data_IF_991283140478
#
_entry.id   IF_991283140478
#
_cell.length_a   1.000
_cell.length_b   1.000
_cell.length_c   1.000
_cell.angle_alpha   90.00
_cell.angle_beta   90.00
_cell.angle_gamma   90.00
#
_symmetry.space_group_name_H-M   'P 1'
#
loop_
_entity.id
_entity.type
_entity.pdbx_description
1 polymer ?
#
# COMPACT_ATOMS: atom_id res chain seq x y z
N UNK A 1 -9.38 -9.34 -37.93
CA UNK A 1 -8.79 -8.37 -37.00
C UNK A 1 -8.99 -8.69 -35.82
N UNK A 2 -7.38 -9.11 -35.13
CA UNK A 2 -7.41 -9.57 -33.29
C UNK A 2 -7.56 -8.66 -32.44
N UNK A 3 -8.77 -7.85 -31.73
CA UNK A 3 -9.20 -6.86 -31.09
C UNK A 3 -7.40 -7.07 -29.92
N UNK A 4 -6.46 -5.69 -30.30
CA UNK A 4 -5.47 -5.21 -29.20
C UNK A 4 -6.15 -5.70 -27.85
N UNK A 5 -5.49 -6.13 -27.04
CA UNK A 5 -5.56 -5.60 -25.73
C UNK A 5 -5.80 -4.93 -25.24
N UNK A 6 -6.67 -4.28 -24.93
CA UNK A 6 -6.99 -2.69 -24.03
C UNK A 6 -5.99 -2.24 -23.29
N UNK A 7 -5.88 -0.67 -23.66
CA UNK A 7 -4.89 0.15 -22.98
C UNK A 7 -4.75 0.34 -21.44
N UNK A 8 -5.54 -0.82 -20.98
CA UNK A 8 -6.11 -0.03 -19.22
C UNK A 8 -6.01 -1.84 -18.58
N UNK A 9 -5.98 -3.14 -19.58
CA UNK A 9 -5.96 -4.37 -18.85
C UNK A 9 -4.49 -4.83 -18.11
N UNK A 10 -4.20 -5.18 -16.56
CA UNK A 10 -2.93 -6.11 -16.24
C UNK A 10 -3.64 -7.11 -16.17
N UNK A 11 -2.74 -8.24 -17.13
CA UNK A 11 -2.87 -9.36 -16.61
C UNK A 11 -2.63 -9.93 -14.87
N UNK A 12 -3.03 -10.63 -14.21
CA UNK A 12 -2.90 -11.06 -13.34
C UNK A 12 -1.33 -11.91 -12.89
N UNK A 13 -0.79 -12.54 -14.29
CA UNK A 13 -0.01 -13.25 -14.63
C UNK A 13 1.55 -11.90 -13.96
N UNK A 14 1.25 -11.02 -15.11
CA UNK A 14 2.33 -9.89 -15.00
C UNK A 14 2.35 -9.19 -13.86
N UNK A 15 0.91 -8.94 -13.18
CA UNK A 15 0.91 -8.28 -12.14
C UNK A 15 1.58 -9.11 -10.66
N UNK A 16 1.62 -9.85 -10.94
CA UNK A 16 1.89 -11.50 -9.80
C UNK A 16 3.74 -11.44 -9.91
N UNK A 17 4.36 -11.65 -11.11
CA UNK A 17 5.61 -11.13 -11.49
C UNK A 17 6.42 -10.29 -11.17
N UNK A 18 5.73 -9.14 -10.99
CA UNK A 18 5.90 -7.68 -10.43
C UNK A 18 6.11 -7.40 -9.05
N UNK A 19 4.70 -7.80 -8.43
CA UNK A 19 4.94 -7.66 -6.87
C UNK A 19 5.93 -8.69 -6.19
N UNK A 20 5.76 -9.64 -6.71
CA UNK A 20 6.83 -10.71 -6.29
C UNK A 20 8.66 -10.69 -6.35
N UNK A 21 8.82 -9.82 -7.70
CA UNK A 21 9.85 -9.30 -7.54
C UNK A 21 10.06 -8.24 -6.98
N UNK A 22 9.48 -7.35 -6.63
CA UNK A 22 9.24 -5.76 -5.57
C UNK A 22 9.34 -6.54 -4.33
N UNK A 23 8.68 -7.36 -3.36
CA UNK A 23 8.81 -8.26 -2.35
C UNK A 23 10.05 -8.85 -2.13
N UNK A 24 10.62 -9.75 -3.23
CA UNK A 24 12.10 -9.81 -3.52
C UNK A 24 13.19 -8.92 -3.33
N UNK A 25 13.24 -7.93 -3.69
CA UNK A 25 13.87 -6.81 -3.95
C UNK A 25 14.19 -5.71 -2.60
N UNK A 26 12.99 -5.61 -1.99
CA UNK A 26 12.83 -4.42 -1.42
C UNK A 26 13.37 -4.62 0.02
N UNK A 27 14.16 -3.98 -0.07
CA UNK A 27 15.93 -3.13 1.02
C UNK A 27 14.92 -3.04 2.08
N UNK A 28 13.81 -1.83 1.73
CA UNK A 28 13.36 -0.97 2.37
C UNK A 28 12.37 -1.62 3.85
N UNK A 29 12.13 -3.05 3.54
CA UNK A 29 11.16 -3.77 4.32
C UNK A 29 12.12 -4.06 5.76
N UNK A 30 11.46 -3.45 6.77
CA UNK A 30 12.12 -3.91 7.82
C UNK A 30 11.60 -4.93 8.46
N UNK A 31 10.52 -5.32 8.27
CA UNK A 31 9.97 -6.64 9.14
C UNK A 31 8.91 -6.15 9.86
N UNK A 32 8.71 -4.76 10.47
CA UNK A 32 8.15 -4.75 11.33
C UNK A 32 6.63 -4.79 11.36
N UNK A 33 6.52 -4.81 10.23
CA UNK A 33 5.03 -5.43 9.96
C UNK A 33 4.37 -7.20 10.60
N UNK A 34 5.54 -7.70 10.45
CA UNK A 34 5.29 -9.37 10.90
C UNK A 34 5.18 -9.13 12.03
N UNK A 35 5.54 -8.38 13.51
CA UNK A 35 5.10 -8.22 14.47
C UNK A 35 3.84 -7.88 15.07
N UNK A 36 3.17 -7.26 14.16
CA UNK A 36 1.79 -6.42 13.99
C UNK A 36 0.74 -7.52 13.61
N UNK A 37 1.45 -8.47 12.44
CA UNK A 37 0.21 -9.45 11.60
C UNK A 37 0.53 -10.38 12.73
N UNK A 38 1.58 -11.00 13.41
CA UNK A 38 1.58 -12.01 14.23
C UNK A 38 0.74 -12.33 15.29
N UNK A 39 0.91 -10.85 16.37
CA UNK A 39 -0.09 -10.30 17.46
C UNK A 39 -1.34 -10.42 17.02
N UNK A 40 -1.85 -10.01 15.76
CA UNK A 40 -3.22 -10.03 15.66
C UNK A 40 -3.86 -11.55 14.81
N UNK A 41 -2.45 -12.54 14.86
CA UNK A 41 -2.97 -14.07 14.23
C UNK A 41 -2.91 -14.49 15.47
N UNK A 42 -2.16 -14.48 16.83
CA UNK A 42 -2.89 -14.94 17.87
C UNK A 42 -3.87 -14.52 18.45
N UNK A 43 -4.43 -13.00 18.18
CA UNK A 43 -5.42 -12.42 18.99
C UNK A 43 -6.42 -13.58 18.52
N UNK A 44 -6.53 -13.87 17.02
CA UNK A 44 -7.42 -14.05 16.34
C UNK A 44 -7.80 -15.71 16.85
N UNK A 45 -6.92 -16.38 17.13
CA UNK A 45 -6.75 -17.68 17.38
C UNK A 45 -7.24 -17.87 18.62
N UNK A 46 -6.77 -17.23 19.79
CA UNK A 46 -7.19 -17.16 21.36
C UNK A 46 -8.68 -16.80 20.99
N UNK A 47 -9.23 -16.50 20.40
CA UNK A 47 -10.84 -15.42 20.07
C UNK A 47 -11.80 -16.76 19.18
N UNK A 48 -11.01 -18.32 18.22
CA UNK A 48 -11.16 -19.24 17.68
C UNK A 48 -12.19 -17.97 16.74
N UNK A 49 -10.98 -17.11 16.09
CA UNK A 49 -12.35 -16.39 14.87
C UNK A 49 -11.56 -16.78 13.51
N UNK A 50 -10.32 -17.63 13.77
CA UNK A 50 -9.75 -18.68 12.68
C UNK A 50 -9.72 -20.12 13.09
N UNK A 51 -9.37 -20.87 11.99
CA UNK A 51 -8.99 -21.84 11.52
C UNK A 51 -7.82 -22.50 12.21
N UNK A 52 -7.42 -23.38 12.65
CA UNK A 52 -6.20 -24.06 12.90
C UNK A 52 -5.33 -23.99 11.45
N UNK A 53 -6.17 -24.79 10.92
CA UNK A 53 -4.93 -24.49 9.19
C UNK A 53 -4.92 -23.18 9.09
N UNK A 54 -5.80 -22.37 9.13
CA UNK A 54 -5.20 -21.08 8.60
C UNK A 54 -4.38 -20.36 9.44
N UNK A 55 -5.03 -20.59 10.50
CA UNK A 55 -3.46 -19.89 11.32
C UNK A 55 -2.01 -20.35 11.66
N UNK A 56 -2.05 -21.74 11.22
CA UNK A 56 -0.44 -22.92 10.96
C UNK A 56 0.04 -22.11 9.45
N UNK A 57 -0.52 -22.12 8.48
CA UNK A 57 -0.20 -21.76 7.73
C UNK A 57 0.12 -19.90 7.74
N UNK A 58 -0.86 -18.97 8.35
CA UNK A 58 -0.09 -18.02 8.35
C UNK A 58 0.57 -17.74 8.88
N UNK A 59 0.98 -18.81 10.23
CA UNK A 59 2.86 -18.33 11.06
C UNK A 59 3.63 -18.63 10.10
N UNK A 60 3.57 -19.86 9.34
CA UNK A 60 4.87 -20.46 8.41
C UNK A 60 4.67 -18.87 7.16
N UNK A 61 3.95 -18.67 7.08
CA UNK A 61 3.84 -17.50 5.91
C UNK A 61 5.12 -15.95 6.60
N UNK A 62 4.88 -15.91 7.99
CA UNK A 62 5.62 -14.60 9.03
C UNK A 62 6.72 -15.03 9.29
N UNK A 63 7.08 -16.44 9.36
CA UNK A 63 8.64 -17.13 9.83
C UNK A 63 9.36 -16.91 8.47
N UNK A 64 8.55 -17.43 7.32
CA UNK A 64 9.15 -17.45 6.16
C UNK A 64 9.74 -15.90 5.46
N UNK A 65 8.75 -15.11 5.73
CA UNK A 65 9.13 -13.76 5.73
C UNK A 65 10.02 -12.89 6.13
N UNK A 66 10.20 -13.04 7.40
CA UNK A 66 11.32 -12.67 8.41
C UNK A 66 12.62 -13.44 8.10
N UNK A 67 12.64 -14.52 7.37
CA UNK A 67 14.39 -15.61 7.13
C UNK A 67 14.43 -14.02 5.65
N UNK A 68 13.55 -14.46 4.61
CA UNK A 68 14.28 -13.65 3.71
C UNK A 68 14.33 -12.05 3.68
N UNK A 69 13.61 -11.34 4.54
CA UNK A 69 14.28 -10.21 4.74
C UNK A 69 15.42 -9.56 5.41
N UNK A 70 15.52 -10.79 6.47
CA UNK A 70 16.90 -10.86 7.31
C UNK A 70 18.28 -11.48 6.29
N UNK A 71 17.94 -12.35 5.14
CA UNK A 71 18.65 -12.80 4.23
C UNK A 71 18.93 -11.92 3.15
N UNK A 72 18.10 -10.95 2.91
CA UNK A 72 18.09 -9.85 1.86
C UNK A 72 18.56 -8.65 2.48
N UNK A 73 18.82 -8.40 3.87
CA UNK A 73 19.28 -7.34 4.24
C UNK A 73 21.11 -7.61 4.46
N UNK A 74 21.36 -9.15 4.76
CA UNK A 74 22.40 -9.82 4.92
C UNK A 74 23.43 -9.61 3.23
N UNK A 75 22.41 -10.15 2.60
CA UNK A 75 23.32 -9.86 1.06
C UNK A 75 23.65 -8.84 0.88
N UNK A 76 22.63 -7.64 0.56
CA UNK A 76 22.68 -6.16 0.86
C UNK A 76 24.02 -5.81 1.35
N UNK A 77 24.29 -6.19 2.48
CA UNK A 77 25.28 -5.14 2.92
C UNK A 77 26.60 -5.72 2.58
N UNK A 78 26.56 -7.28 2.19
CA UNK A 78 28.03 -8.09 1.54
C UNK A 78 28.11 -7.65 0.26
N UNK A 79 27.29 -6.86 -0.37
CA UNK A 79 27.58 -6.43 -1.72
C UNK A 79 28.68 -5.70 -2.20
N UNK A 80 29.28 -5.58 -3.16
CA UNK A 80 30.60 -4.34 -3.32
C UNK A 80 29.27 -3.28 -3.28
N UNK A 81 30.42 -2.33 -3.71
CA UNK A 81 29.91 -0.72 -4.18
C UNK A 81 28.74 -0.91 -5.23
N UNK A 82 29.49 -1.44 -7.09
CA UNK A 82 29.19 -1.50 -7.51
C UNK A 82 28.37 -2.66 -8.16
N UNK A 83 27.68 -3.59 -7.02
CA UNK A 83 27.04 -4.40 -6.98
C UNK A 83 25.74 -4.07 -6.43
N UNK A 84 25.99 -3.00 -5.52
CA UNK A 84 24.88 -2.71 -4.61
C UNK A 84 24.55 -1.57 -5.57
N UNK A 85 25.10 -0.50 -6.11
CA UNK A 85 24.94 0.25 -7.58
C UNK A 85 23.46 0.09 -8.32
N UNK A 86 24.32 -1.83 -8.95
CA UNK A 86 23.83 -2.27 -9.85
C UNK A 86 22.47 -3.05 -9.55
N UNK A 87 22.30 -3.65 -8.22
CA UNK A 87 20.99 -3.72 -7.37
C UNK A 87 20.05 -2.79 -7.23
N UNK A 88 20.29 -1.41 -7.08
CA UNK A 88 19.46 -0.09 -6.45
C UNK A 88 18.87 0.06 -8.08
N UNK A 89 20.01 0.58 -9.22
CA UNK A 89 19.11 0.28 -10.50
C UNK A 89 17.76 -0.30 -10.90
N UNK A 90 18.15 -2.08 -10.89
CA UNK A 90 17.62 -2.32 -10.66
C UNK A 90 16.16 -2.19 -10.06
N UNK A 91 16.31 -2.62 -8.75
CA UNK A 91 15.01 -2.04 -8.11
C UNK A 91 14.41 -0.52 -8.38
N UNK A 92 15.19 0.50 -8.26
CA UNK A 92 14.11 1.87 -8.83
C UNK A 92 13.88 1.12 -10.52
N UNK A 93 13.81 0.50 -11.11
CA UNK A 93 12.61 -0.05 -12.09
C UNK A 93 12.20 -0.87 -12.23
N UNK A 94 11.91 -1.73 -11.28
CA UNK A 94 10.68 -2.91 -10.53
C UNK A 94 9.87 -1.76 -9.78
N UNK A 95 10.27 -0.72 -8.86
CA UNK A 95 9.06 -0.05 -8.43
C UNK A 95 8.55 1.17 -9.02
N UNK A 96 9.16 1.94 -10.49
CA UNK A 96 8.42 2.12 -11.58
C UNK A 96 7.40 1.32 -12.22
N UNK A 97 7.87 0.52 -12.33
CA UNK A 97 6.65 -0.82 -13.35
C UNK A 97 5.60 -1.29 -12.43
N UNK A 98 5.88 -1.28 -11.31
CA UNK A 98 5.13 -2.03 -10.18
C UNK A 98 3.98 -0.37 -9.66
N UNK A 99 4.35 0.80 -9.92
CA UNK A 99 3.33 1.47 -9.52
C UNK A 99 3.29 1.62 -11.14
N UNK A 100 3.59 1.89 -12.23
CA UNK A 100 2.69 1.98 -13.56
C UNK A 100 1.35 1.03 -13.40
N UNK A 101 1.95 -0.19 -12.81
CA UNK A 101 0.73 -1.22 -12.67
C UNK A 101 -0.51 -0.62 -11.86
N UNK A 102 0.42 -0.52 -10.56
CA UNK A 102 -0.99 -0.30 -9.77
C UNK A 102 -1.52 0.95 -10.07
N UNK A 103 -1.47 2.10 -10.76
CA UNK A 103 -1.87 3.35 -11.22
C UNK A 103 -3.17 2.57 -12.19
N UNK A 104 -2.98 2.07 -13.23
CA UNK A 104 -3.89 1.47 -13.68
C UNK A 104 -4.75 0.37 -13.17
N UNK A 105 -4.61 -0.11 -12.26
CA UNK A 105 -5.21 -1.16 -11.42
C UNK A 105 -6.24 0.03 -10.54
N UNK A 106 -5.78 1.03 -10.14
CA UNK A 106 -6.41 2.17 -9.00
C UNK A 106 -6.92 2.57 -10.59
N UNK A 107 -7.08 3.32 -11.48
CA UNK A 107 -8.23 3.74 -12.26
C UNK A 107 -9.09 3.13 -12.69
N UNK A 108 -8.71 1.55 -12.92
CA UNK A 108 -9.85 0.92 -13.10
C UNK A 108 -10.79 0.64 -11.87
N UNK A 109 -10.58 1.02 -10.84
CA UNK A 109 -11.18 0.83 -9.58
C UNK A 109 -12.38 1.96 -9.37
N UNK A 110 -11.37 3.14 -9.43
CA UNK A 110 -12.01 4.47 -9.48
C UNK A 110 -13.37 4.43 -10.51
N UNK A 111 -13.19 4.05 -11.63
CA UNK A 111 -14.16 4.22 -12.67
C UNK A 111 -15.52 3.31 -12.22
N UNK A 112 -14.97 2.11 -11.72
CA UNK A 112 -15.65 0.74 -11.11
C UNK A 112 -17.06 1.02 -9.83
N UNK A 113 -16.36 2.18 -9.44
CA UNK A 113 -16.94 2.77 -8.09
C UNK A 113 -17.37 3.76 -8.65
N UNK A 114 -17.73 4.70 -9.53
CA UNK A 114 -17.95 5.68 -10.69
C UNK A 114 -17.77 6.94 -9.77
N UNK A 115 -16.35 7.33 -9.25
CA UNK A 115 -16.32 8.29 -8.44
C UNK A 115 -15.92 9.37 -9.34
N UNK A 116 -15.41 8.77 -10.88
CA UNK A 116 -15.77 9.57 -12.06
C UNK A 116 -17.15 11.04 -12.14
N UNK A 117 -17.75 10.52 -11.65
CA UNK A 117 -19.44 10.61 -11.67
C UNK A 117 -19.70 11.68 -10.60
N UNK A 118 -18.92 11.33 -9.40
CA UNK A 118 -19.26 11.60 -8.10
C UNK A 118 -19.23 12.64 -7.63
N UNK A 119 -19.30 13.03 -6.47
CA UNK A 119 -19.32 15.06 -5.90
C UNK A 119 -17.67 14.60 -5.46
N UNK A 120 -17.14 13.33 -5.23
CA UNK A 120 -15.70 13.55 -4.87
C UNK A 120 -14.77 13.39 -6.42
N UNK A 121 -15.44 14.34 -7.15
CA UNK A 121 -14.62 14.05 -8.38
C UNK A 121 -13.40 15.36 -8.39
N UNK A 122 -13.40 16.17 -7.61
CA UNK A 122 -12.10 17.07 -7.12
C UNK A 122 -11.18 16.42 -6.64
N UNK A 123 -11.62 15.05 -5.22
CA UNK A 123 -10.99 14.50 -4.71
C UNK A 123 -10.53 13.59 -5.18
N UNK A 124 -10.19 13.20 -6.46
CA UNK A 124 -9.88 12.06 -7.03
C UNK A 124 -8.52 11.27 -7.35
N UNK A 125 -7.60 12.67 -7.30
CA UNK A 125 -6.07 12.46 -7.49
C UNK A 125 -5.72 12.58 -6.15
N UNK A 126 -6.52 12.92 -4.83
CA UNK A 126 -6.16 12.44 -3.66
C UNK A 126 -6.86 11.08 -3.04
N UNK A 127 -7.22 10.49 -3.59
CA UNK A 127 -8.13 9.01 -3.31
C UNK A 127 -7.19 8.50 -4.32
N UNK A 128 -6.32 8.24 -5.31
CA UNK A 128 -5.47 7.88 -6.28
C UNK A 128 -4.14 7.51 -5.48
N UNK A 129 -3.78 8.72 -4.63
CA UNK A 129 -2.48 8.98 -3.86
C UNK A 129 -3.22 7.99 -2.92
N UNK A 130 -3.73 8.25 -2.11
CA UNK A 130 -4.06 7.33 -0.98
C UNK A 130 -4.30 6.13 -1.28
N UNK A 131 -5.11 5.46 -2.59
CA UNK A 131 -5.00 4.08 -2.68
C UNK A 131 -3.44 3.40 -3.09
N UNK A 132 -2.41 4.04 -3.90
CA UNK A 132 -1.04 3.92 -4.09
C UNK A 132 -0.61 3.98 -2.89
N UNK A 133 -0.67 4.62 -2.02
CA UNK A 133 0.26 4.59 -0.60
C UNK A 133 -0.44 2.79 0.05
N UNK A 134 -1.31 3.26 0.32
CA UNK A 134 -1.92 1.77 0.97
C UNK A 134 -1.60 0.40 -0.09
N UNK A 135 -1.11 0.79 -1.01
CA UNK A 135 -0.88 -0.80 -1.67
C UNK A 135 1.00 -0.67 -1.12
N UNK A 136 1.60 0.72 -1.62
CA UNK A 136 3.15 0.20 -0.91
C UNK A 136 3.52 -0.16 0.58
N UNK A 137 2.37 -0.05 1.43
CA UNK A 137 2.48 -0.36 3.01
C UNK A 137 2.12 -1.79 3.07
N UNK A 138 1.14 -2.34 1.86
CA UNK A 138 0.66 -3.93 2.28
C UNK A 138 1.09 -4.99 1.10
N UNK A 139 1.96 -4.33 0.39
CA UNK A 139 2.57 -5.31 -0.70
C UNK A 139 2.96 -6.06 -0.59
N UNK A 140 3.86 -5.80 -0.26
CA UNK A 140 4.51 -7.08 0.98
C UNK A 140 4.28 -7.97 1.73
N UNK A 141 2.74 -8.03 1.84
CA UNK A 141 2.12 -9.30 2.86
C UNK A 141 1.24 -9.89 1.99
N UNK A 142 1.82 -9.83 0.61
CA UNK A 142 1.09 -10.82 -0.71
C UNK A 142 2.15 -12.33 -0.28
N UNK A 143 1.13 -13.06 -0.55
CA UNK A 143 1.77 -14.54 -0.04
C UNK A 143 1.88 -15.51 -1.04
N UNK A 144 2.78 -15.39 -2.27
CA UNK A 144 3.05 -15.93 -3.38
C UNK A 144 2.90 -17.44 -3.31
N UNK A 145 2.86 -17.88 -2.67
CA UNK A 145 2.70 -19.62 -2.12
C UNK A 145 1.11 -20.12 -2.06
N UNK A 146 0.37 -19.49 -1.90
CA UNK A 146 -0.55 -20.00 -1.73
C UNK A 146 -1.89 -19.58 -2.97
N UNK A 147 -1.12 -19.38 -4.48
CA UNK A 147 -1.70 -19.74 -5.66
C UNK A 147 -2.44 -18.86 -5.15
N UNK A 148 -2.56 -17.24 -4.24
CA UNK A 148 -3.88 -16.53 -4.78
C UNK A 148 -3.42 -15.68 -6.28
N UNK A 149 -4.56 -14.82 -6.31
CA UNK A 149 -4.50 -13.69 -7.53
C UNK A 149 -4.09 -12.53 -7.13
N UNK A 150 -2.84 -12.15 -7.63
CA UNK A 150 -2.12 -10.91 -6.91
C UNK A 150 -3.18 -9.85 -7.40
N UNK A 151 -4.26 -9.79 -8.84
CA UNK A 151 -5.25 -8.95 -8.73
C UNK A 151 -6.09 -8.87 -7.98
N UNK A 152 -6.92 -9.70 -7.17
CA UNK A 152 -7.67 -9.86 -6.52
C UNK A 152 -7.37 -9.46 -4.84
N UNK A 153 -5.95 -9.45 -4.69
CA UNK A 153 -5.16 -9.29 -3.64
C UNK A 153 -4.95 -7.13 -3.60
N UNK A 154 -4.38 -7.02 -4.74
CA UNK A 154 -3.86 -5.56 -5.30
C UNK A 154 -5.50 -4.81 -5.49
N UNK A 155 -6.56 -5.36 -5.36
CA UNK A 155 -7.97 -4.64 -5.23
C UNK A 155 -8.65 -4.51 -4.35
N UNK A 156 -8.18 -5.65 -3.80
CA UNK A 156 -8.84 -5.58 -2.30
C UNK A 156 -8.46 -4.19 -1.30
N UNK A 157 -6.93 -4.59 -1.49
CA UNK A 157 -6.44 -3.36 -0.62
C UNK A 157 -6.59 -1.78 -1.34
N UNK A 158 -6.90 -1.81 -2.78
CA UNK A 158 -7.18 -0.54 -3.23
C UNK A 158 -8.95 -0.09 -3.04
N UNK A 159 -9.77 -1.62 -2.74
CA UNK A 159 -11.46 -1.24 -2.07
C UNK A 159 -11.30 -0.74 -0.89
N UNK A 160 -10.36 -1.15 -0.05
CA UNK A 160 -10.37 -1.25 1.62
C UNK A 160 -9.78 0.55 1.36
N UNK A 161 -8.66 1.01 0.92
CA UNK A 161 -8.39 2.37 0.53
C UNK A 161 -9.58 3.16 0.59
N UNK A 162 -10.08 2.61 -1.33
CA UNK A 162 -11.55 3.90 -1.07
C UNK A 162 -12.41 3.64 -0.20
N UNK A 163 -12.66 2.60 -0.04
CA UNK A 163 -13.97 2.38 1.30
C UNK A 163 -14.05 3.75 1.96
N UNK A 164 -12.34 3.51 2.77
CA UNK A 164 -12.32 4.53 4.12
C UNK A 164 -12.20 6.04 3.57
N UNK A 165 -11.12 5.94 2.69
CA UNK A 165 -11.10 7.36 2.37
C UNK A 165 -12.55 8.12 2.14
N UNK A 166 -13.43 7.65 1.70
CA UNK A 166 -15.20 7.71 1.32
C UNK A 166 -15.69 7.79 2.49
N UNK A 167 -15.45 7.22 3.45
CA UNK A 167 -15.95 7.12 4.64
C UNK A 167 -15.66 8.75 5.65
N UNK A 168 -14.27 8.84 5.17
CA UNK A 168 -13.86 9.96 6.51
C UNK A 168 -14.16 11.13 5.56
N UNK A 169 -13.98 11.34 4.16
CA UNK A 169 -14.35 12.66 3.78
C UNK A 169 -15.88 12.80 4.13
N UNK A 170 -17.09 11.63 4.02
CA UNK A 170 -18.15 12.34 4.74
C UNK A 170 -18.30 13.14 6.25
N UNK A 171 -17.47 12.48 6.98
CA UNK A 171 -17.00 13.27 8.19
C UNK A 171 -15.92 14.60 8.49
N UNK A 172 -15.43 14.75 7.45
CA UNK A 172 -15.08 16.21 6.74
C UNK A 172 -15.82 17.16 6.71
N UNK A 173 -16.39 16.63 5.68
CA UNK A 173 -17.63 17.05 5.07
C UNK A 173 -18.35 18.13 6.24
N UNK A 174 -18.48 16.99 7.39
CA UNK A 174 -19.31 17.29 8.43
C UNK A 174 -18.65 18.34 9.22
N UNK A 175 -17.42 18.15 9.27
CA UNK A 175 -16.36 18.82 10.29
C UNK A 175 -15.49 20.11 9.64
N UNK A 176 -16.69 21.19 9.17
CA UNK A 176 -15.65 21.81 8.20
C UNK A 176 -14.94 22.62 9.54
N UNK A 177 -13.58 22.54 9.28
CA UNK A 177 -12.53 23.87 9.67
C UNK A 177 -12.33 24.51 8.52
N UNK A 178 -13.65 25.65 9.02
CA UNK A 178 -12.92 26.93 8.71
C UNK A 178 -11.73 27.95 9.12
N UNK A 179 -11.49 28.50 8.01
CA UNK A 179 -10.25 28.90 7.90
C UNK A 179 -9.76 29.79 9.52
N UNK A 180 -10.82 30.23 10.01
CA UNK A 180 -10.48 30.83 11.27
C UNK A 180 -10.17 29.79 12.44
N UNK A 181 -10.25 28.34 12.88
CA UNK A 181 -9.91 27.54 13.01
C UNK A 181 -8.52 27.18 12.99
N UNK A 182 -8.40 27.35 11.96
CA UNK A 182 -6.20 27.65 11.36
C UNK A 182 -5.67 28.55 11.94
N UNK A 183 -6.17 29.92 12.27
CA UNK A 183 -5.82 30.99 12.50
C UNK A 183 -5.83 31.09 13.82
N UNK A 184 -6.97 30.25 14.69
CA UNK A 184 -6.54 29.79 16.46
C UNK A 184 -5.57 29.11 16.64
N UNK A 185 -5.07 27.97 16.05
CA UNK A 185 -4.01 27.04 16.02
C UNK A 185 -2.82 27.34 15.23
N UNK A 186 -2.52 28.47 14.57
CA UNK A 186 -1.46 29.08 14.29
C UNK A 186 -0.50 29.52 16.11
N UNK A 187 0.03 29.23 16.86
CA UNK A 187 1.07 29.64 17.55
C UNK A 187 1.90 30.26 16.71
N UNK A 188 1.63 31.31 15.96
CA UNK A 188 2.63 32.47 15.56
C UNK A 188 3.10 33.45 16.53
N UNK A 189 4.75 33.89 16.10
CA UNK A 189 5.30 34.57 16.73
C UNK A 189 4.80 35.89 16.79
N UNK A 190 3.52 35.84 15.25
CA UNK A 190 3.26 37.27 15.00
C UNK A 190 1.76 37.72 15.18
N UNK A 191 1.68 37.72 17.16
CA UNK A 191 1.10 38.36 17.37
C UNK A 191 0.49 39.44 17.15
N UNK A 192 0.19 40.87 16.00
CA UNK A 192 -0.21 41.93 16.42
C UNK A 192 -0.37 42.75 17.68
N UNK A 193 -0.87 41.92 18.36
CA UNK A 193 -0.90 42.35 19.85
C UNK A 193 0.42 42.18 20.98
N UNK A 194 1.13 41.61 20.25
CA UNK A 194 2.86 41.55 21.13
C UNK A 194 3.61 43.03 21.69
N UNK A 195 3.07 43.37 22.90
CA UNK A 195 3.58 44.36 23.71
C UNK A 195 2.59 45.61 23.23
N UNK A 196 1.56 46.02 23.98
CA UNK A 196 1.90 46.83 25.38
C UNK A 196 0.42 46.91 26.34
N UNK A 197 0.35 46.10 27.32
CA UNK A 197 -0.05 46.91 28.01
C UNK A 197 0.40 45.89 29.68
#
# INVERSE_FOLDING_TARGET
MKQEKGEGYISNKYLRELVVKFNKMNINDTGEWCDAYERKLENKNNKKSITEDKYEVSKDFIQRKREEIKALHKRYNTMTPEERHKFNMEFEQVKKDICDAFIKVINGRIISFKLVQSPAYEEIDDIRQEALMTLFTYINRYDETRNSSAFAFVTQLITNALNLYLSEMNERNEKEIAGLDFYENLNTIDDPYGDDN
#
